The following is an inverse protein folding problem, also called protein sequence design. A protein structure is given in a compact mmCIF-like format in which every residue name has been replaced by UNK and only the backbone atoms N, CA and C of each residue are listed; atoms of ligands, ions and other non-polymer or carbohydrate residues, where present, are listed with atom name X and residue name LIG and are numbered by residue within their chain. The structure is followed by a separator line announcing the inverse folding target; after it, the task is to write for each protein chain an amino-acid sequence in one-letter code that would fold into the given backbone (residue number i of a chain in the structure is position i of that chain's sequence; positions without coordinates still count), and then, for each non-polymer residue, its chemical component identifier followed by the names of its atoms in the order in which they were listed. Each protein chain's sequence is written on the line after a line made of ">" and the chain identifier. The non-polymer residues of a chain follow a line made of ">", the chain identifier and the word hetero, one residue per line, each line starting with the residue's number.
data_IF_453396819275
#
_entry.id   IF_453396819275
#
_cell.length_a   1.000
_cell.length_b   1.000
_cell.length_c   1.000
_cell.angle_alpha   90.00
_cell.angle_beta   90.00
_cell.angle_gamma   90.00
#
_symmetry.space_group_name_H-M   'P 1'
#
loop_
_entity.id
_entity.type
_entity.pdbx_description
1 polymer ?
#
# COMPACT_ATOMS: atom_id res chain seq x y z
N UNK A 1 -24.06 -32.84 6.20
CA UNK A 1 -22.76 -31.79 6.14
C UNK A 1 -23.07 -30.51 6.60
N UNK A 2 -22.61 -30.16 7.88
CA UNK A 2 -22.52 -28.76 8.00
C UNK A 2 -21.62 -27.61 7.50
N UNK A 3 -22.39 -26.67 7.06
CA UNK A 3 -21.79 -25.69 6.89
C UNK A 3 -20.42 -25.03 7.31
N UNK A 4 -19.53 -25.29 6.91
CA UNK A 4 -18.49 -24.16 7.41
C UNK A 4 -18.85 -22.55 7.82
N UNK A 5 -18.32 -22.35 9.24
CA UNK A 5 -18.57 -20.99 9.26
C UNK A 5 -17.88 -20.01 7.83
N UNK A 6 -18.50 -18.91 7.31
CA UNK A 6 -18.21 -18.02 6.16
C UNK A 6 -16.50 -17.38 7.20
N UNK A 7 -15.23 -17.27 6.54
CA UNK A 7 -14.27 -17.34 6.77
C UNK A 7 -13.97 -15.63 5.64
N UNK A 8 -13.54 -14.73 6.42
CA UNK A 8 -13.38 -13.50 5.73
C UNK A 8 -11.79 -13.32 5.79
N UNK A 9 -11.50 -13.06 4.38
CA UNK A 9 -10.18 -12.66 4.39
C UNK A 9 -9.66 -11.18 3.37
N UNK A 10 -9.07 -10.25 4.69
CA UNK A 10 -8.60 -9.27 4.20
C UNK A 10 -7.53 -9.47 2.99
N UNK A 11 -6.84 -8.97 1.54
CA UNK A 11 -6.32 -8.74 1.20
C UNK A 11 -6.23 -7.37 0.82
N UNK A 12 -4.77 -7.09 0.63
CA UNK A 12 -4.35 -5.28 1.03
C UNK A 12 -3.50 -5.16 -0.21
N UNK A 13 -3.54 -4.02 -1.49
CA UNK A 13 -2.67 -3.53 -2.27
C UNK A 13 -1.55 -2.93 -0.85
N UNK A 14 -0.23 -3.06 -1.09
CA UNK A 14 0.40 -2.68 -0.12
C UNK A 14 1.40 -0.88 -1.17
N UNK A 15 1.66 -1.28 -1.79
CA UNK A 15 2.35 -0.30 -2.85
C UNK A 15 0.53 0.92 -2.49
N UNK A 16 -0.49 0.37 -3.40
CA UNK A 16 -1.14 1.17 -3.88
C UNK A 16 -1.85 2.23 -2.18
N UNK A 17 -2.25 0.88 -1.07
CA UNK A 17 -2.43 1.66 -0.05
C UNK A 17 -1.29 2.69 1.15
N UNK A 18 -0.18 3.07 0.77
CA UNK A 18 1.24 3.39 1.14
C UNK A 18 0.92 4.73 0.28
N UNK A 19 0.62 4.46 -1.21
CA UNK A 19 0.67 6.10 -2.13
C UNK A 19 -0.78 6.55 -1.59
N UNK A 20 -1.63 6.23 -1.07
CA UNK A 20 -2.85 6.51 -0.98
C UNK A 20 -2.98 7.17 0.65
N UNK A 21 -2.11 6.94 1.60
CA UNK A 21 -1.46 7.37 2.77
C UNK A 21 -0.41 8.81 2.62
N UNK A 22 0.52 8.75 1.60
CA UNK A 22 1.40 9.71 1.56
C UNK A 22 0.62 11.05 1.55
N UNK A 23 -0.74 10.88 0.14
CA UNK A 23 -1.51 12.25 -0.27
C UNK A 23 -2.77 12.56 0.86
N UNK A 24 -2.61 11.65 1.87
CA UNK A 24 -3.92 11.53 2.61
C UNK A 24 -3.62 12.22 3.89
N UNK A 25 -2.18 12.56 4.02
CA UNK A 25 -1.67 13.22 5.31
C UNK A 25 -0.59 14.68 4.61
N UNK A 26 -0.61 15.62 5.30
CA UNK A 26 0.04 16.43 5.25
C UNK A 26 1.75 15.43 5.64
N UNK A 27 2.48 16.68 5.26
CA UNK A 27 4.38 15.99 5.02
C UNK A 27 4.56 16.19 6.85
N UNK A 28 4.76 14.91 7.58
CA UNK A 28 5.43 15.06 8.35
C UNK A 28 6.71 14.33 8.61
N UNK A 29 7.56 14.43 9.92
CA UNK A 29 8.97 14.76 9.36
C UNK A 29 9.40 13.81 10.76
N UNK A 30 10.07 12.89 11.25
CA UNK A 30 10.46 12.44 12.58
C UNK A 30 12.14 13.22 12.97
N UNK A 31 12.27 13.15 14.12
CA UNK A 31 13.78 14.56 14.22
C UNK A 31 14.83 14.34 13.35
N UNK A 32 14.90 13.33 13.15
CA UNK A 32 16.15 13.26 12.02
C UNK A 32 15.60 13.53 10.49
N UNK A 33 14.88 14.16 10.88
CA UNK A 33 14.46 14.89 9.46
C UNK A 33 13.51 13.72 8.33
N UNK A 34 13.65 12.47 8.25
CA UNK A 34 12.61 11.58 7.73
C UNK A 34 11.23 11.52 7.52
N UNK A 35 10.90 11.57 6.16
CA UNK A 35 9.15 11.72 6.12
C UNK A 35 8.46 10.63 6.70
N UNK A 36 7.31 10.45 7.32
CA UNK A 36 6.52 9.42 8.26
C UNK A 36 5.29 9.41 7.57
N UNK A 37 4.77 10.62 6.92
CA UNK A 37 3.61 10.89 6.54
C UNK A 37 2.66 9.77 5.80
N UNK A 38 3.35 8.88 4.54
CA UNK A 38 2.80 7.30 4.52
C UNK A 38 3.13 6.64 5.01
N UNK A 39 4.07 6.44 6.22
CA UNK A 39 3.86 5.34 7.07
C UNK A 39 2.52 5.50 7.88
N UNK A 40 2.48 6.68 8.64
CA UNK A 40 1.47 6.73 9.31
C UNK A 40 0.41 6.75 9.20
N UNK A 41 0.09 7.13 8.09
CA UNK A 41 -1.25 7.14 7.26
C UNK A 41 -1.53 5.82 7.02
N UNK A 42 -0.53 5.10 6.43
CA UNK A 42 -1.13 3.75 6.08
C UNK A 42 -1.07 2.18 7.53
N UNK A 43 -0.33 2.65 8.31
CA UNK A 43 -0.67 2.05 9.73
C UNK A 43 -1.82 2.45 9.98
N UNK A 44 -2.22 3.32 9.90
CA UNK A 44 -3.64 3.75 10.80
C UNK A 44 -4.94 3.31 9.68
N UNK A 45 -4.82 3.25 8.55
CA UNK A 45 -5.84 3.00 7.37
C UNK A 45 -5.83 0.86 7.69
N UNK A 46 -4.72 0.53 7.93
CA UNK A 46 -4.95 -0.82 7.90
C UNK A 46 -5.28 -1.25 9.27
N UNK A 47 -5.00 -0.36 10.66
CA UNK A 47 -5.60 -0.44 11.75
C UNK A 47 -6.78 -0.51 11.89
N UNK A 48 -7.26 0.59 10.96
CA UNK A 48 -8.71 0.53 11.37
C UNK A 48 -9.68 -0.60 10.56
N UNK A 49 -8.99 -0.53 9.49
CA UNK A 49 -9.39 -1.95 8.66
C UNK A 49 -9.89 -2.76 8.65
N UNK A 50 -8.83 -3.32 10.05
CA UNK A 50 -8.45 -4.53 11.03
C UNK A 50 -10.00 -4.78 11.32
N UNK A 51 -9.80 -3.46 12.53
CA UNK A 51 -11.21 -3.56 13.18
C UNK A 51 -12.38 -3.14 13.13
N UNK A 52 -12.47 -2.62 11.70
CA UNK A 52 -13.68 -2.41 10.99
C UNK A 52 -14.62 -3.96 10.95
N UNK A 53 -13.37 -4.43 9.71
CA UNK A 53 -13.94 -6.25 9.46
C UNK A 53 -13.99 -7.21 10.08
N UNK A 54 -12.48 -6.71 10.99
CA UNK A 54 -12.58 -8.32 11.72
C UNK A 54 -11.88 -9.54 10.91
N UNK A 55 -11.27 -9.60 10.09
CA UNK A 55 -11.11 -10.72 9.18
C UNK A 55 -10.78 -12.13 9.76
N UNK A 56 -10.33 -12.77 9.90
CA UNK A 56 -9.99 -14.56 9.87
C UNK A 56 -8.58 -14.26 9.48
N UNK A 57 -8.00 -13.80 8.30
CA UNK A 57 -6.67 -14.19 8.07
C UNK A 57 -7.09 -12.37 7.37
N UNK A 58 -5.30 -11.78 7.25
CA UNK A 58 -5.01 -10.83 6.44
C UNK A 58 -3.74 -11.15 5.55
N UNK A 59 -3.47 -10.65 4.51
CA UNK A 59 -2.57 -10.45 3.50
C UNK A 59 -1.81 -9.17 3.46
N UNK A 60 -1.11 -8.88 3.36
CA UNK A 60 -0.46 -7.41 2.58
C UNK A 60 0.23 -8.32 1.07
N UNK A 61 0.02 -7.23 0.03
CA UNK A 61 0.42 -7.84 -1.35
C UNK A 61 1.48 -6.73 -1.85
N UNK A 62 2.39 -7.00 -1.50
CA UNK A 62 3.61 -6.12 -2.47
C UNK A 62 4.22 -6.52 -4.04
N UNK A 63 4.18 -5.41 -4.86
CA UNK A 63 4.89 -5.54 -6.10
C UNK A 63 5.87 -6.15 -5.98
N UNK A 64 5.88 -6.75 -7.28
CA UNK A 64 7.62 -7.63 -7.20
C UNK A 64 8.63 -7.20 -7.75
N UNK A 65 9.85 -6.70 -7.79
CA UNK A 65 10.31 -6.39 -8.38
C UNK A 65 10.66 -6.60 -9.92
N UNK A 66 10.44 -5.89 -11.00
CA UNK A 66 10.94 -6.43 -12.50
C UNK A 66 10.10 -6.48 -13.32
N UNK A 67 10.21 -6.68 -14.92
CA UNK A 67 9.04 -6.17 -15.67
C UNK A 67 8.09 -7.48 -15.61
N UNK A 68 7.09 -6.45 -15.47
CA UNK A 68 6.00 -7.62 -15.50
C UNK A 68 5.45 -8.00 -17.05
N UNK A 69 4.88 -8.98 -17.39
CA UNK A 69 4.49 -9.36 -18.74
C UNK A 69 3.73 -8.31 -19.58
N UNK A 70 3.00 -7.36 -18.56
CA UNK A 70 2.33 -6.05 -19.00
C UNK A 70 3.28 -4.87 -19.42
N UNK A 71 4.35 -4.92 -19.20
CA UNK A 71 5.24 -4.29 -20.47
C UNK A 71 5.61 -4.66 -21.28
N UNK A 72 5.53 -5.62 -21.95
CA UNK A 72 5.98 -6.18 -23.62
C UNK A 72 4.77 -5.90 -24.23
N UNK A 73 3.39 -5.52 -23.68
CA UNK A 73 2.32 -5.21 -24.43
C UNK A 73 1.83 -3.93 -24.68
N UNK A 74 2.67 -3.05 -24.14
CA UNK A 74 1.99 -1.98 -24.22
C UNK A 74 2.84 -0.47 -23.71
N UNK A 75 3.59 -0.10 -24.66
CA UNK A 75 4.87 0.89 -24.43
C UNK A 75 4.43 1.97 -24.08
N UNK A 76 2.61 2.31 -24.35
CA UNK A 76 2.37 3.73 -23.65
C UNK A 76 1.99 3.37 -22.26
N UNK A 77 1.94 2.81 -21.50
CA UNK A 77 1.25 2.32 -20.28
C UNK A 77 1.74 2.88 -19.23
N UNK A 78 2.52 3.85 -19.47
CA UNK A 78 2.99 4.91 -18.10
C UNK A 78 3.34 6.51 -19.06
N UNK A 79 3.24 6.34 -20.22
CA UNK A 79 3.34 8.06 -20.80
C UNK A 79 2.11 8.79 -20.12
N UNK A 80 3.15 9.74 -19.02
CA UNK A 80 2.48 10.59 -18.21
C UNK A 80 1.96 10.53 -16.58
N UNK A 81 2.31 8.68 -15.85
CA UNK A 81 3.07 9.10 -14.75
C UNK A 81 3.66 9.48 -14.31
N UNK A 82 3.50 10.65 -13.26
CA UNK A 82 4.69 11.43 -12.56
C UNK A 82 5.61 10.61 -11.79
N UNK A 83 6.86 10.91 -11.91
CA UNK A 83 7.94 9.96 -10.89
C UNK A 83 7.30 9.68 -9.39
N UNK A 84 7.00 8.75 -8.89
CA UNK A 84 7.32 8.60 -7.59
C UNK A 84 8.26 9.72 -6.87
N UNK A 85 7.51 10.27 -5.74
CA UNK A 85 8.09 11.52 -4.97
C UNK A 85 9.35 10.61 -4.32
N UNK A 86 10.65 11.36 -4.43
CA UNK A 86 11.57 11.23 -3.37
C UNK A 86 11.35 10.56 -1.93
N UNK A 87 10.64 11.32 -1.17
CA UNK A 87 10.00 11.50 -0.22
C UNK A 87 9.30 10.52 0.76
N UNK A 88 8.48 9.67 -0.68
CA UNK A 88 7.50 8.63 -0.44
C UNK A 88 8.76 6.94 -1.06
N UNK A 89 9.62 7.45 -1.80
CA UNK A 89 10.55 6.02 -2.01
C UNK A 89 11.33 5.48 -0.83
N UNK A 90 11.56 6.58 0.17
CA UNK A 90 12.40 6.34 1.30
C UNK A 90 11.19 5.92 2.56
N UNK A 91 9.95 5.48 2.53
CA UNK A 91 9.27 5.15 3.57
C UNK A 91 8.77 4.12 2.40
N UNK A 92 9.27 3.44 1.61
CA UNK A 92 8.16 2.09 0.43
C UNK A 92 9.31 1.54 -0.33
N UNK A 93 10.06 0.18 0.11
CA UNK A 93 9.61 -0.63 1.03
C UNK A 93 11.12 -0.40 2.38
N UNK A 94 10.79 -0.19 3.49
CA UNK A 94 11.78 0.43 4.75
C UNK A 94 12.41 -1.23 4.14
#
# INVERSE_FOLDING_TARGET
>A
MGQLPEKTILLVDGHGLAFRAFFALPELNAPDGTPTNALLGYANMLLKTMEDVRPDLAAVVFDAPGPTFRHEAFEAYKEGRQPTPPEFKVQVPL
#
